data_IF_572510816816
#
_entry.id   IF_572510816816
#
_cell.length_a   1.000
_cell.length_b   1.000
_cell.length_c   1.000
_cell.angle_alpha   90.00
_cell.angle_beta   90.00
_cell.angle_gamma   90.00
#
_symmetry.space_group_name_H-M   'P 1'
#
loop_
_entity.id
_entity.type
_entity.pdbx_description
1 polymer ?
#
# COMPACT_ATOMS: atom_id res chain seq x y z
N UNK A 1 -6.01 -22.81 2.65
CA UNK A 1 -6.49 -21.19 2.27
C UNK A 1 -5.41 -20.89 2.57
N UNK A 2 -4.42 -20.89 1.03
CA UNK A 2 -3.24 -19.85 1.47
C UNK A 2 -3.60 -18.33 1.06
N UNK A 3 -3.07 -17.72 2.30
CA UNK A 3 -3.58 -15.93 1.95
C UNK A 3 -2.67 -15.35 0.55
N UNK A 4 -3.42 -14.26 -0.14
CA UNK A 4 -3.00 -13.77 -1.12
C UNK A 4 -1.82 -12.99 -1.08
N UNK A 5 -0.20 -13.47 -1.31
CA UNK A 5 0.99 -12.60 -1.25
C UNK A 5 1.17 -11.48 -1.98
N UNK A 6 1.23 -10.60 -1.37
CA UNK A 6 1.64 -9.16 -1.76
C UNK A 6 3.34 -8.61 -1.53
N UNK A 7 3.74 -8.08 -2.04
CA UNK A 7 5.07 -7.60 -1.64
C UNK A 7 5.05 -5.69 -1.93
N UNK A 8 5.44 -5.15 -1.20
CA UNK A 8 5.26 -3.47 -1.55
C UNK A 8 6.65 -2.65 -1.83
N UNK A 9 6.48 -2.23 -2.82
CA UNK A 9 7.84 -1.26 -3.18
C UNK A 9 7.10 0.21 -3.17
N UNK A 10 7.50 0.97 -1.66
CA UNK A 10 7.03 2.06 -1.61
C UNK A 10 7.41 2.44 -0.39
N UNK A 11 6.23 3.21 0.01
CA UNK A 11 6.86 3.90 1.61
C UNK A 11 5.27 3.67 2.70
N UNK A 12 5.38 3.89 3.76
CA UNK A 12 3.94 3.70 5.04
C UNK A 12 2.99 4.34 3.92
N UNK A 13 2.69 4.82 3.11
CA UNK A 13 1.45 5.06 2.51
C UNK A 13 1.02 4.12 1.87
N UNK A 14 1.93 3.14 1.15
CA UNK A 14 1.27 1.80 0.90
C UNK A 14 1.62 0.77 1.76
N UNK A 15 2.63 0.48 2.52
CA UNK A 15 3.08 -0.63 3.51
C UNK A 15 2.25 -0.93 4.72
N UNK A 16 2.08 0.42 5.12
CA UNK A 16 1.06 0.44 6.79
C UNK A 16 -0.60 0.07 6.52
N UNK A 17 -1.03 -0.16 5.16
CA UNK A 17 -2.52 -0.79 4.74
C UNK A 17 -2.27 -2.26 5.09
N UNK A 18 -1.45 -2.77 5.84
CA UNK A 18 -0.81 -4.37 6.19
C UNK A 18 -0.34 -4.27 7.23
N UNK A 19 -1.13 -3.07 8.03
CA UNK A 19 -0.75 -2.89 9.79
C UNK A 19 -2.26 -3.16 10.07
N UNK A 20 -2.03 -3.84 11.67
CA UNK A 20 -3.50 -4.26 12.09
C UNK A 20 -3.67 -3.33 13.17
N UNK A 21 -2.65 -2.27 13.05
CA UNK A 21 -3.27 -1.35 13.47
C UNK A 21 -4.23 0.01 12.68
N UNK A 22 -4.15 -0.34 11.55
CA UNK A 22 -4.98 0.56 10.68
C UNK A 22 -6.29 -0.33 10.16
N UNK A 23 -5.56 -1.67 9.70
CA UNK A 23 -6.49 -2.92 9.15
C UNK A 23 -6.30 -4.25 10.09
N UNK A 24 -6.86 -3.98 10.99
CA UNK A 24 -7.19 -5.64 11.75
C UNK A 24 -6.75 -6.69 11.10
N UNK A 25 -7.90 -6.63 10.39
CA UNK A 25 -8.50 -8.12 9.72
C UNK A 25 -7.74 -8.25 8.36
N UNK A 26 -7.06 -7.46 8.18
CA UNK A 26 -5.85 -7.61 6.55
C UNK A 26 -5.49 -9.07 6.37
N UNK A 27 -5.30 -9.47 7.35
CA UNK A 27 -4.28 -11.25 7.47
C UNK A 27 -5.36 -12.75 7.34
N UNK A 28 -6.71 -12.13 7.07
CA UNK A 28 -7.89 -12.61 6.61
C UNK A 28 -8.00 -12.96 5.17
N UNK A 29 -7.52 -12.09 4.62
CA UNK A 29 -7.19 -11.94 3.11
C UNK A 29 -5.30 -12.24 2.59
N UNK A 30 -4.62 -11.05 3.05
CA UNK A 30 -3.45 -10.76 2.69
C UNK A 30 -2.50 -11.59 3.50
N UNK A 31 -0.96 -11.79 2.87
CA UNK A 31 -0.14 -12.12 3.56
C UNK A 31 1.38 -10.74 2.86
N UNK A 32 1.51 -10.08 3.53
CA UNK A 32 2.52 -8.94 3.10
C UNK A 32 3.89 -9.11 3.54
N UNK A 33 4.17 -10.08 2.54
CA UNK A 33 5.56 -11.43 2.44
C UNK A 33 7.24 -10.80 2.33
N UNK A 34 6.99 -9.59 1.99
CA UNK A 34 7.96 -8.32 1.04
C UNK A 34 7.47 -7.25 1.29
N UNK A 35 8.77 -6.26 1.55
CA UNK A 35 8.95 -4.83 1.64
C UNK A 35 10.00 -4.33 1.26
N UNK A 36 10.12 -3.03 0.40
CA UNK A 36 11.20 -2.52 0.15
C UNK A 36 10.51 -1.07 0.49
N UNK A 37 11.56 -0.21 1.10
CA UNK A 37 10.71 1.01 1.84
C UNK A 37 11.46 1.92 1.44
N UNK A 38 10.98 3.09 1.15
CA UNK A 38 11.71 4.26 0.73
C UNK A 38 12.84 4.51 -0.13
N UNK A 39 12.95 3.43 -0.97
CA UNK A 39 13.71 3.06 -2.17
C UNK A 39 13.34 3.97 -3.35
N UNK A 40 14.07 4.78 -4.05
CA UNK A 40 14.20 5.26 -5.16
C UNK A 40 14.34 4.05 -6.55
N UNK A 41 13.80 4.14 -7.58
CA UNK A 41 14.10 2.81 -8.86
C UNK A 41 15.04 3.16 -9.31
N UNK A 42 15.51 4.08 -9.11
CA UNK A 42 16.65 4.57 -9.92
C UNK A 42 18.04 3.83 -9.51
N UNK A 43 17.70 4.01 -8.00
CA UNK A 43 18.66 2.95 -6.81
C UNK A 43 18.31 1.66 -7.29
N UNK A 44 17.55 1.12 -6.83
CA UNK A 44 16.88 -0.44 -7.17
C UNK A 44 17.30 -0.97 -8.21
N UNK A 45 17.07 -0.06 -9.04
CA UNK A 45 17.51 -1.33 -10.84
C UNK A 45 19.24 -0.33 -11.54
N UNK A 46 19.81 0.01 -10.64
CA UNK A 46 21.11 0.75 -10.49
C UNK A 46 21.81 -0.82 -9.97
N UNK A 47 23.06 -0.92 -10.30
CA UNK A 47 24.28 -1.84 -9.57
C UNK A 47 24.31 -1.74 -8.28
N UNK A 48 24.45 -2.72 -7.55
CA UNK A 48 24.35 -2.49 -5.81
C UNK A 48 25.96 -2.65 -5.43
N UNK A 49 26.30 -1.65 -4.23
CA UNK A 49 26.68 -1.11 -3.89
C UNK A 49 27.64 -1.92 -2.61
N UNK A 50 28.74 -3.01 -2.89
CA UNK A 50 29.60 -3.25 -2.14
C UNK A 50 29.70 -2.83 -0.75
N UNK A 51 29.82 -3.06 0.21
CA UNK A 51 29.82 -2.52 2.10
C UNK A 51 30.24 -3.56 2.89
N UNK A 52 30.43 -2.62 4.25
CA UNK A 52 30.97 -3.44 5.20
C UNK A 52 30.28 -2.75 6.42
N UNK A 53 29.85 -3.61 7.43
CA UNK A 53 29.58 -2.66 8.69
C UNK A 53 30.44 -1.89 9.22
N UNK A 54 31.10 -1.47 8.86
CA UNK A 54 31.26 -0.19 9.32
C UNK A 54 31.07 1.04 8.38
N UNK A 55 30.53 0.55 7.15
CA UNK A 55 29.96 1.37 6.10
C UNK A 55 28.54 2.47 6.44
N UNK A 56 27.81 0.66 7.54
CA UNK A 56 26.52 1.28 7.77
C UNK A 56 26.67 1.85 9.67
N UNK A 57 27.61 1.68 10.45
CA UNK A 57 27.71 1.36 11.83
C UNK A 57 26.43 1.44 12.22
N UNK A 58 26.26 2.27 13.57
CA UNK A 58 25.08 2.13 14.76
C UNK A 58 23.82 2.93 14.06
N UNK A 59 22.94 2.17 13.47
CA UNK A 59 21.27 2.58 13.22
C UNK A 59 20.25 1.16 14.12
N UNK A 60 19.53 1.48 14.75
CA UNK A 60 18.57 0.86 14.59
C UNK A 60 17.81 0.09 13.56
N UNK A 61 17.26 -1.03 14.32
CA UNK A 61 16.97 -2.31 12.89
C UNK A 61 16.62 -2.12 11.79
N UNK A 62 15.16 -1.20 12.01
CA UNK A 62 14.98 -0.97 10.54
C UNK A 62 15.70 0.33 9.52
N UNK A 63 16.21 0.75 10.18
CA UNK A 63 16.87 1.71 9.87
C UNK A 63 18.06 1.30 8.92
N UNK A 64 18.78 0.52 9.83
CA UNK A 64 19.74 -0.61 9.04
C UNK A 64 19.35 -1.14 7.84
N UNK A 65 18.20 -1.99 7.92
CA UNK A 65 17.37 -2.76 7.04
C UNK A 65 16.94 -1.90 5.73
N UNK A 66 16.72 -0.56 5.81
CA UNK A 66 16.24 0.44 4.65
C UNK A 66 17.50 0.76 4.21
N UNK A 67 18.43 0.70 4.44
CA UNK A 67 20.45 1.44 4.16
C UNK A 67 20.37 -0.25 3.31
N UNK A 68 20.63 -0.65 4.32
CA UNK A 68 21.39 -2.20 3.56
C UNK A 68 20.29 -2.88 2.30
N UNK A 69 19.28 -2.74 2.61
CA UNK A 69 18.47 -3.34 1.21
C UNK A 69 18.75 -2.09 -0.18
N UNK A 70 18.48 -0.79 0.58
CA UNK A 70 18.60 -0.01 -0.68
C UNK A 70 20.39 -0.30 -1.07
N UNK A 71 21.27 -0.87 -0.61
CA UNK A 71 22.63 -1.02 -0.68
C UNK A 71 23.04 -2.24 -1.45
N UNK A 72 22.54 -3.56 -1.30
CA UNK A 72 22.60 -4.48 -1.69
C UNK A 72 21.55 -5.07 -2.85
N UNK A 73 20.20 -3.95 -3.25
CA UNK A 73 19.40 -4.05 -3.85
C UNK A 73 18.46 -5.80 -3.68
N UNK A 74 19.03 -5.94 -2.80
CA UNK A 74 18.65 -7.74 -2.16
C UNK A 74 16.99 -8.04 -2.77
N UNK A 75 16.33 -7.03 -2.36
CA UNK A 75 14.62 -7.06 -2.90
C UNK A 75 14.29 -7.54 -4.15
N UNK A 76 15.07 -7.25 -4.97
CA UNK A 76 15.03 -7.58 -6.85
C UNK A 76 15.38 -9.71 -6.33
N UNK A 77 16.46 -9.96 -5.46
CA UNK A 77 16.44 -11.75 -5.79
C UNK A 77 15.73 -12.31 -4.51
N UNK A 78 14.93 -11.35 -3.57
CA UNK A 78 13.31 -12.00 -2.35
C UNK A 78 12.69 -11.93 -3.30
N UNK A 79 12.32 -10.81 -4.67
CA UNK A 79 11.18 -10.92 -4.93
C UNK A 79 10.91 -12.08 -6.03
N UNK A 80 11.99 -12.83 -6.49
CA UNK A 80 12.31 -14.45 -7.43
C UNK A 80 12.06 -14.96 -6.49
N UNK A 81 12.27 -15.32 -5.40
CA UNK A 81 12.33 -16.00 -4.43
C UNK A 81 11.02 -16.35 -3.71
N UNK A 82 9.96 -15.28 -3.53
CA UNK A 82 8.82 -15.31 -2.75
C UNK A 82 8.07 -15.58 -3.70
N UNK A 83 8.28 -14.74 -4.93
CA UNK A 83 6.89 -15.11 -6.27
C UNK A 83 5.63 -14.55 -5.37
N UNK A 84 5.61 -12.84 -5.13
CA UNK A 84 4.27 -12.54 -4.79
C UNK A 84 3.26 -12.85 -6.13
N UNK A 85 1.85 -12.50 -5.68
CA UNK A 85 1.02 -12.65 -6.58
C UNK A 85 0.67 -11.33 -7.28
N UNK A 86 0.80 -10.18 -5.70
CA UNK A 86 0.72 -8.59 -6.29
C UNK A 86 2.27 -8.16 -5.80
N UNK A 87 2.33 -7.03 -6.97
CA UNK A 87 3.46 -5.70 -6.38
C UNK A 87 3.22 -4.53 -6.32
N UNK A 88 2.76 -3.99 -5.41
CA UNK A 88 1.81 -2.85 -4.93
C UNK A 88 3.40 -1.89 -4.89
N UNK A 89 2.90 -0.98 -5.81
CA UNK A 89 4.11 0.32 -5.97
C UNK A 89 3.69 1.51 -6.00
N UNK A 90 4.81 2.26 -4.89
CA UNK A 90 4.30 3.86 -4.95
C UNK A 90 5.84 4.68 -4.70
N UNK A 91 5.58 5.70 -5.92
CA UNK A 91 7.36 6.55 -5.49
C UNK A 91 7.45 7.62 -4.85
N UNK A 92 7.34 7.12 -3.50
CA UNK A 92 7.67 8.50 -2.47
C UNK A 92 9.02 8.63 -1.94
N UNK A 93 9.93 7.76 -2.64
CA UNK A 93 11.35 8.22 -2.15
C UNK A 93 11.98 8.82 -3.49
N UNK A 94 11.33 8.17 -4.73
CA UNK A 94 11.63 9.36 -5.98
C UNK A 94 11.35 11.10 -5.72
N UNK A 95 9.83 11.17 -4.88
CA UNK A 95 9.19 12.25 -5.03
C UNK A 95 10.29 12.97 -3.52
N UNK A 96 10.75 12.17 -2.62
CA UNK A 96 10.78 13.18 -1.40
C UNK A 96 12.51 13.04 -1.65
N UNK A 97 13.04 12.52 -1.68
CA UNK A 97 14.60 11.86 -1.42
C UNK A 97 15.36 12.20 -2.78
N UNK A 98 15.21 11.74 -4.16
CA UNK A 98 16.03 11.16 -5.41
C UNK A 98 17.54 10.73 -5.16
N UNK A 99 18.35 10.76 -5.53
CA UNK A 99 19.30 9.44 -5.55
C UNK A 99 20.89 10.43 -5.33
N UNK A 100 21.76 9.81 -5.00
CA UNK A 100 23.21 10.36 -5.05
C UNK A 100 23.80 9.25 -5.75
N UNK A 101 24.25 9.97 -7.10
CA UNK A 101 25.64 8.86 -8.44
C UNK A 101 26.76 8.59 -7.24
N UNK A 102 27.35 7.86 -7.20
CA UNK A 102 28.64 7.05 -7.02
C UNK A 102 29.41 7.07 -7.98
N UNK A 103 29.21 6.13 -8.83
CA UNK A 103 29.78 5.77 -10.45
C UNK A 103 28.92 5.46 -11.44
N UNK A 104 29.23 5.28 -12.54
CA UNK A 104 28.45 4.78 -13.72
C UNK A 104 27.46 3.64 -13.42
N UNK A 105 26.21 3.93 -13.35
CA UNK A 105 24.99 3.00 -13.49
C UNK A 105 25.00 2.25 -12.02
N UNK A 106 25.56 3.30 -10.69
CA UNK A 106 25.63 2.79 -9.35
C UNK A 106 25.21 4.20 -8.80
N UNK A 107 23.62 3.45 -8.18
CA UNK A 107 22.88 4.84 -7.18
C UNK A 107 22.40 4.17 -5.76
N UNK A 108 22.61 5.04 -5.08
CA UNK A 108 21.89 4.91 -3.88
C UNK A 108 20.46 5.73 -3.01
N UNK A 109 19.81 5.35 -2.77
CA UNK A 109 18.63 6.53 -2.75
C UNK A 109 19.01 8.24 -1.71
N UNK A 110 19.29 8.93 -1.76
CA UNK A 110 19.28 10.25 -1.27
C UNK A 110 18.25 10.14 0.57
N UNK A 111 17.84 9.08 1.00
CA UNK A 111 16.90 8.69 2.16
C UNK A 111 18.24 9.54 3.07
N UNK A 112 17.94 11.19 3.59
CA UNK A 112 18.65 11.98 4.38
C UNK A 112 17.73 11.11 6.38
N UNK A 113 16.51 10.20 5.92
CA UNK A 113 16.33 9.98 7.58
C UNK A 113 17.18 8.93 7.93
N UNK A 114 17.77 8.02 7.24
CA UNK A 114 18.54 7.11 7.41
C UNK A 114 19.63 6.92 6.58
N UNK A 115 20.47 7.00 5.85
CA UNK A 115 21.69 7.14 4.93
C UNK A 115 22.22 8.14 5.46
N UNK A 116 21.96 9.51 5.68
CA UNK A 116 23.11 10.73 6.49
C UNK A 116 22.99 10.01 7.87
N UNK A 117 23.06 9.41 8.48
CA UNK A 117 22.96 8.66 10.02
C UNK A 117 24.85 7.62 9.57
N UNK A 118 24.60 7.52 8.71
CA UNK A 118 25.75 6.22 8.23
C UNK A 118 27.14 6.80 8.14
N UNK A 119 28.58 5.88 8.97
CA UNK A 119 29.70 6.76 8.33
C UNK A 119 30.12 6.73 6.61
N UNK A 120 29.46 5.81 5.93
CA UNK A 120 29.69 5.29 4.28
C UNK A 120 28.71 7.43 4.08
N UNK A 121 28.04 7.56 4.16
CA UNK A 121 27.42 8.89 3.63
C UNK A 121 28.30 10.18 4.24
N UNK A 122 28.95 10.02 6.09
CA UNK A 122 29.95 10.90 6.32
C UNK A 122 31.15 11.09 5.09
N UNK A 123 31.91 10.17 4.90
CA UNK A 123 32.89 9.83 4.13
C UNK A 123 32.32 10.46 2.60
N UNK A 124 31.94 9.78 1.97
CA UNK A 124 31.18 10.67 0.64
C UNK A 124 31.14 12.03 0.96
N UNK A 125 30.24 12.52 1.79
CA UNK A 125 30.59 13.68 1.86
C UNK A 125 31.70 15.02 1.77
N UNK A 126 32.60 14.66 2.58
CA UNK A 126 34.03 14.54 3.54
C UNK A 126 34.57 14.45 1.89
N UNK A 127 34.54 13.53 1.00
CA UNK A 127 35.29 13.74 -0.76
C UNK A 127 34.49 14.50 -1.28
N UNK A 128 33.43 15.35 -1.32
CA UNK A 128 32.67 15.63 -2.10
C UNK A 128 32.29 14.59 -3.13
N UNK A 129 32.16 13.36 -3.06
CA UNK A 129 31.43 12.88 -3.75
C UNK A 129 29.96 12.58 -3.18
N UNK A 130 28.90 13.29 -3.22
CA UNK A 130 27.89 13.55 -3.32
C UNK A 130 26.94 13.55 -4.15
N UNK A 131 27.14 13.60 -5.29
CA UNK A 131 26.51 14.20 -6.26
C UNK A 131 25.12 13.96 -6.43
N UNK A 132 24.09 15.02 -5.77
CA UNK A 132 22.82 14.74 -5.94
C UNK A 132 21.86 14.86 -7.05
N UNK A 133 20.80 14.11 -7.32
CA UNK A 133 19.86 14.41 -8.11
C UNK A 133 18.64 13.65 -7.55
N UNK A 134 17.67 15.28 -7.76
CA UNK A 134 16.53 15.16 -7.43
C UNK A 134 15.46 15.27 -8.81
N UNK A 135 14.04 14.82 -8.57
CA UNK A 135 13.18 15.46 -9.53
C UNK A 135 12.81 17.10 -9.76
N UNK A 136 13.11 17.22 -8.18
CA UNK A 136 12.99 18.86 -8.72
C UNK A 136 13.78 20.08 -9.29
N UNK A 137 15.16 19.31 -8.45
CA UNK A 137 16.18 20.39 -8.53
C UNK A 137 17.02 19.62 -10.28
N UNK A 138 16.95 18.35 -11.03
CA UNK A 138 17.61 17.98 -11.88
C UNK A 138 16.17 17.46 -12.66
N UNK A 139 15.13 18.08 -13.09
CA UNK A 139 14.05 17.18 -13.59
C UNK A 139 14.12 16.27 -15.01
N UNK A 140 14.74 17.04 -15.58
CA UNK A 140 15.00 16.45 -17.33
C UNK A 140 15.92 15.58 -17.11
N UNK A 141 17.07 15.36 -16.33
CA UNK A 141 18.12 14.23 -15.87
C UNK A 141 17.44 13.04 -15.41
N UNK A 142 16.62 13.29 -14.16
CA UNK A 142 16.17 12.34 -12.96
C UNK A 142 15.26 11.47 -13.67
N UNK A 143 14.21 12.53 -14.77
CA UNK A 143 12.86 11.93 -15.34
C UNK A 143 13.79 10.26 -16.46
N UNK A 144 14.58 11.15 -17.19
CA UNK A 144 15.57 10.41 -17.91
C UNK A 144 15.88 8.99 -17.45
N UNK A 145 16.32 9.04 -16.29
CA UNK A 145 17.12 8.03 -15.61
C UNK A 145 15.79 6.86 -14.64
N UNK A 146 14.87 7.77 -14.49
CA UNK A 146 13.96 7.15 -13.69
C UNK A 146 13.23 6.17 -14.71
N UNK A 147 13.06 6.61 -15.77
CA UNK A 147 12.41 5.99 -16.99
C UNK A 147 12.64 4.85 -17.86
N UNK A 148 13.98 4.59 -17.70
CA UNK A 148 14.85 4.37 -17.85
C UNK A 148 15.06 2.61 -16.69
N UNK A 149 14.53 3.25 -15.58
CA UNK A 149 14.35 2.23 -14.38
C UNK A 149 13.75 1.82 -14.34
N UNK A 150 12.29 2.77 -14.42
CA UNK A 150 10.93 1.75 -14.63
C UNK A 150 11.11 0.49 -15.65
N UNK A 151 11.80 0.54 -16.78
CA UNK A 151 11.69 0.25 -18.32
C UNK A 151 12.63 -1.27 -18.02
N UNK A 152 13.77 -1.08 -17.25
CA UNK A 152 14.47 -2.48 -16.52
C UNK A 152 13.65 -3.02 -15.31
N UNK A 153 12.83 -2.32 -14.48
CA UNK A 153 11.89 -2.73 -13.56
C UNK A 153 10.84 -3.72 -13.99
N UNK A 154 10.13 -3.30 -15.20
CA UNK A 154 9.16 -3.81 -15.83
C UNK A 154 9.80 -5.10 -16.99
N UNK A 155 11.06 -4.78 -17.68
CA UNK A 155 11.46 -5.97 -18.36
C UNK A 155 12.49 -7.09 -17.25
N UNK A 156 12.46 -7.06 -16.30
CA UNK A 156 12.81 -7.92 -14.88
C UNK A 156 11.78 -8.66 -14.43
N UNK A 157 10.77 -8.04 -14.29
CA UNK A 157 9.22 -8.34 -14.11
C UNK A 157 8.53 -9.51 -14.89
N UNK A 158 8.82 -8.99 -16.42
CA UNK A 158 7.77 -10.03 -17.06
C UNK A 158 8.79 -11.22 -17.19
N UNK A 159 10.42 -11.06 -17.19
CA UNK A 159 11.34 -12.04 -17.85
C UNK A 159 11.24 -13.16 -15.87
N UNK A 160 11.39 -12.64 -15.32
CA UNK A 160 11.57 -13.39 -13.57
C UNK A 160 10.12 -13.97 -13.07
N UNK A 161 9.36 -12.98 -13.00
CA UNK A 161 7.72 -13.24 -12.20
C UNK A 161 6.72 -12.68 -13.42
N UNK A 162 6.51 -13.66 -14.48
CA UNK A 162 5.47 -12.84 -15.00
C UNK A 162 3.94 -13.00 -14.63
N UNK A 163 4.08 -13.97 -13.20
CA UNK A 163 2.73 -14.16 -13.10
C UNK A 163 2.04 -13.18 -11.61
N UNK A 164 3.11 -12.15 -11.90
CA UNK A 164 3.31 -11.36 -11.12
C UNK A 164 2.75 -9.95 -11.44
N UNK A 165 1.17 -9.44 -10.66
CA UNK A 165 0.38 -8.21 -11.29
C UNK A 165 0.84 -7.33 -10.31
N UNK A 166 1.17 -6.49 -11.63
CA UNK A 166 1.60 -4.84 -10.83
C UNK A 166 0.44 -3.56 -10.40
N UNK A 167 0.63 -3.44 -9.46
CA UNK A 167 -0.69 -2.21 -8.81
C UNK A 167 0.11 -0.92 -8.69
N UNK A 168 -0.04 0.02 -9.16
CA UNK A 168 0.10 1.97 -8.67
C UNK A 168 -0.71 2.02 -7.73
N UNK A 169 -0.07 2.48 -6.73
CA UNK A 169 -0.90 3.31 -5.31
C UNK A 169 -0.76 4.91 -5.89
N UNK A 170 -1.71 5.60 -6.24
CA UNK A 170 -1.54 6.96 -6.39
C UNK A 170 -1.51 7.36 -4.99
N UNK A 171 -0.51 7.33 -3.95
CA UNK A 171 -0.43 7.84 -2.97
C UNK A 171 -0.15 9.65 -2.90
N UNK A 172 -0.32 10.50 -2.18
CA UNK A 172 -0.84 11.64 -2.39
C UNK A 172 0.14 12.65 -0.75
N UNK A 173 0.73 14.03 -1.26
CA UNK A 173 1.41 14.81 -0.05
C UNK A 173 -0.48 15.24 0.15
N UNK A 174 -0.79 14.99 1.50
CA UNK A 174 -1.56 16.36 2.25
C UNK A 174 -1.48 17.12 2.79
N UNK A 175 -1.97 18.32 2.49
CA UNK A 175 -1.39 19.73 3.28
C UNK A 175 -2.09 20.39 4.74
N UNK A 176 -3.14 19.26 4.90
CA UNK A 176 -3.75 19.95 6.01
C UNK A 176 -3.53 18.64 7.28
N UNK A 177 -3.57 19.21 8.51
CA UNK A 177 -3.22 18.53 9.89
C UNK A 177 -4.69 18.84 10.28
N UNK A 178 -5.62 17.93 10.98
CA UNK A 178 -6.77 17.92 11.86
C UNK A 178 -6.13 18.03 12.98
N UNK A 179 -6.12 19.36 13.87
CA UNK A 179 -5.80 18.94 15.55
C UNK A 179 -7.03 19.19 16.30
N UNK A 180 -7.41 18.07 16.43
CA UNK A 180 -8.77 17.99 17.03
C UNK A 180 -9.98 18.47 16.52
N UNK A 181 -10.30 18.66 15.66
CA UNK A 181 -11.34 18.92 14.96
C UNK A 181 -11.23 20.70 14.20
N UNK A 182 -9.71 21.33 14.14
CA UNK A 182 -9.35 21.91 13.79
C UNK A 182 -8.44 22.15 12.60
N UNK A 183 -8.99 22.29 11.39
CA UNK A 183 -8.30 22.40 9.95
C UNK A 183 -6.48 23.17 9.74
N UNK A 184 -5.45 22.93 10.11
CA UNK A 184 -4.16 23.65 9.95
C UNK A 184 -3.22 23.42 9.08
N UNK A 185 -3.09 24.36 8.29
CA UNK A 185 -2.08 23.84 7.18
C UNK A 185 -0.40 23.52 7.94
N UNK A 186 -0.55 21.97 7.51
CA UNK A 186 0.65 21.49 7.65
C UNK A 186 2.44 21.87 7.45
N UNK A 187 1.80 23.09 6.74
CA UNK A 187 3.29 23.54 5.79
C UNK A 187 3.58 24.94 6.94
N UNK A 188 2.72 24.98 8.09
CA UNK A 188 2.87 26.27 8.52
C UNK A 188 2.80 26.17 10.36
N UNK A 189 2.40 24.84 10.41
CA UNK A 189 2.05 24.05 11.84
C UNK A 189 3.34 24.36 12.52
N UNK A 190 4.46 23.65 12.46
CA UNK A 190 5.87 23.84 12.93
C UNK A 190 6.12 22.17 13.45
N UNK A 191 5.28 21.23 12.88
CA UNK A 191 5.41 19.83 13.52
C UNK A 191 6.54 19.29 12.46
N UNK A 192 6.44 19.71 11.19
CA UNK A 192 6.82 18.65 9.81
C UNK A 192 7.89 19.67 9.20
N UNK A 193 8.86 19.31 8.69
CA UNK A 193 10.01 20.34 7.68
C UNK A 193 8.68 20.78 6.83
N UNK A 194 8.67 21.94 6.04
CA UNK A 194 7.66 22.73 5.18
C UNK A 194 8.53 22.23 3.72
N UNK A 195 7.17 21.81 2.65
CA UNK A 195 7.39 21.37 1.49
C UNK A 195 6.21 21.86 0.60
N UNK A 196 6.46 22.24 -1.06
CA UNK A 196 5.50 22.15 -1.78
C UNK A 196 4.67 21.15 -2.15
N UNK A 197 3.50 20.77 -1.66
CA UNK A 197 2.56 20.10 -1.97
C UNK A 197 2.15 19.68 -2.92
N UNK A 198 2.18 20.89 -3.65
CA UNK A 198 1.51 20.97 -4.98
C UNK A 198 2.24 20.48 -6.20
N UNK A 199 3.35 20.95 -5.84
CA UNK A 199 4.63 21.01 -6.73
C UNK A 199 5.10 19.07 -6.95
N UNK A 200 5.27 18.52 -5.52
CA UNK A 200 5.54 17.19 -5.16
C UNK A 200 4.51 16.54 -5.54
N UNK A 201 3.14 16.32 -5.53
CA UNK A 201 1.75 16.11 -5.98
C UNK A 201 1.98 16.27 -7.73
N UNK A 202 2.15 17.57 -8.10
CA UNK A 202 2.44 17.23 -10.03
C UNK A 202 3.27 16.43 -10.16
N UNK A 203 4.37 16.40 -9.67
CA UNK A 203 5.64 15.25 -10.45
C UNK A 203 5.29 13.98 -9.82
N UNK A 204 4.41 13.24 -8.69
CA UNK A 204 3.87 12.30 -8.33
C UNK A 204 2.93 11.81 -8.97
N UNK A 205 2.17 12.38 -9.61
CA UNK A 205 1.13 12.75 -11.42
C UNK A 205 1.84 12.18 -12.40
N UNK A 206 3.12 12.74 -12.73
CA UNK A 206 3.29 12.57 -13.69
C UNK A 206 4.59 10.71 -13.83
N UNK A 207 5.00 10.56 -12.52
CA UNK A 207 5.34 9.42 -12.67
C UNK A 207 4.52 8.36 -12.49
N UNK A 208 3.36 8.06 -11.78
CA UNK A 208 2.40 7.38 -11.79
C UNK A 208 1.62 7.67 -13.47
N UNK A 209 1.39 8.48 -14.05
CA UNK A 209 0.54 8.22 -15.13
C UNK A 209 2.03 7.72 -15.95
N UNK A 210 3.01 7.77 -16.43
CA UNK A 210 4.41 7.78 -17.11
C UNK A 210 3.64 5.66 -16.88
N UNK A 211 4.14 5.41 -16.01
CA UNK A 211 3.78 3.57 -15.98
C UNK A 211 2.28 3.25 -16.33
N UNK A 212 1.44 4.08 -15.57
CA UNK A 212 0.31 3.81 -16.49
C UNK A 212 -0.02 3.81 -17.52
N UNK A 213 0.62 4.62 -18.44
CA UNK A 213 0.32 4.67 -20.10
C UNK A 213 1.23 3.65 -20.62
N UNK A 214 2.56 3.22 -19.95
CA UNK A 214 3.50 2.16 -20.77
C UNK A 214 3.16 1.20 -20.73
N UNK A 215 2.61 0.69 -19.37
CA UNK A 215 2.41 -0.90 -18.60
C UNK A 215 1.09 -1.52 -18.30
N UNK A 216 1.15 -2.32 -18.77
CA UNK A 216 -0.51 -3.22 -18.01
C UNK A 216 -0.36 -3.29 -16.21
N UNK A 217 -0.87 -2.02 -15.75
CA UNK A 217 -1.15 -2.01 -14.36
C UNK A 217 -2.38 -2.24 -14.04
N UNK A 218 -2.68 -2.66 -12.69
CA UNK A 218 -3.69 -2.23 -11.76
C UNK A 218 -3.41 -0.48 -10.95
N UNK A 219 -4.51 -0.13 -10.72
CA UNK A 219 -4.42 1.51 -9.90
C UNK A 219 -5.15 1.38 -8.99
N UNK A 220 -4.40 1.75 -7.72
CA UNK A 220 -5.33 2.28 -6.47
C UNK A 220 -4.99 3.66 -6.39
N UNK A 221 -6.31 4.71 -6.52
CA UNK A 221 -6.37 5.95 -6.37
C UNK A 221 -7.52 6.07 -4.81
N UNK A 222 -7.13 6.70 -4.01
CA UNK A 222 -7.84 7.29 -3.19
C UNK A 222 -8.39 8.55 -3.07
N UNK A 223 -9.52 8.76 -3.81
CA UNK A 223 -9.82 10.35 -4.22
C UNK A 223 -11.04 10.57 -3.55
N UNK A 224 -11.66 10.03 -3.09
CA UNK A 224 -13.07 9.70 -2.83
C UNK A 224 -13.43 11.29 -2.51
N UNK A 225 -12.57 11.95 -1.34
CA UNK A 225 -12.83 13.05 -0.61
C UNK A 225 -11.18 13.59 -0.41
N UNK A 226 -10.84 15.25 0.54
CA UNK A 226 -9.94 15.19 0.92
C UNK A 226 -9.72 14.13 2.16
N UNK A 227 -8.28 13.81 2.22
CA UNK A 227 -7.88 13.35 3.25
C UNK A 227 -6.50 13.86 3.95
N UNK A 228 -6.87 14.41 5.55
CA UNK A 228 -5.69 14.85 6.29
C UNK A 228 -4.87 14.07 6.95
N UNK A 229 -3.96 14.75 7.83
CA UNK A 229 -3.36 13.96 8.77
C UNK A 229 -3.46 14.49 10.04
N UNK A 230 -3.16 13.82 10.98
CA UNK A 230 -4.05 13.78 12.28
C UNK A 230 -2.64 13.74 13.51
N UNK A 231 -2.65 14.46 14.59
CA UNK A 231 -1.95 14.40 15.36
C UNK A 231 -1.04 12.88 16.11
N UNK A 232 -2.22 12.21 16.76
CA UNK A 232 -2.31 10.94 17.19
C UNK A 232 -2.11 9.68 16.42
N UNK A 233 -1.57 10.08 14.99
CA UNK A 233 -1.05 8.89 14.03
C UNK A 233 -0.22 8.31 14.85
N UNK A 234 -0.09 7.22 14.39
CA UNK A 234 0.89 6.23 15.28
C UNK A 234 2.29 6.71 14.91
N UNK A 235 2.47 7.55 14.07
CA UNK A 235 4.14 7.77 13.24
C UNK A 235 4.19 9.29 13.34
N UNK A 236 2.95 9.94 14.23
CA UNK A 236 3.46 11.29 14.05
C UNK A 236 2.37 12.00 12.84
N UNK A 237 2.07 13.21 13.20
CA UNK A 237 1.33 14.13 11.30
C UNK A 237 2.59 14.02 10.48
N UNK A 238 2.12 13.58 9.31
CA UNK A 238 3.02 13.74 7.86
C UNK A 238 2.42 14.15 6.77
N UNK A 239 2.97 14.10 5.47
CA UNK A 239 2.15 14.52 4.29
C UNK A 239 1.39 13.04 4.50
N UNK A 240 1.85 12.13 3.99
CA UNK A 240 1.52 10.74 3.97
C UNK A 240 0.90 9.79 4.77
N UNK A 241 0.96 10.46 6.20
CA UNK A 241 0.24 9.70 7.19
C UNK A 241 -1.24 9.97 7.18
N UNK A 242 -2.03 9.32 6.50
CA UNK A 242 -3.47 9.63 6.47
C UNK A 242 -4.20 9.26 7.52
N UNK A 243 -5.91 10.02 7.34
CA UNK A 243 -6.39 9.35 8.90
C UNK A 243 -7.13 8.23 8.80
N UNK A 244 -7.75 7.04 9.21
CA UNK A 244 -7.72 5.68 9.57
C UNK A 244 -8.48 5.28 8.34
N UNK A 245 -9.45 6.05 8.01
CA UNK A 245 -10.46 5.50 6.46
C UNK A 245 -9.65 5.79 5.14
N UNK A 246 -9.01 5.83 5.12
CA UNK A 246 -7.50 5.88 4.20
C UNK A 246 -7.53 4.97 3.63
N UNK A 247 -6.83 4.18 4.63
CA UNK A 247 -6.27 2.80 5.14
C UNK A 247 -7.01 1.47 4.92
N UNK A 248 -8.44 1.85 5.19
CA UNK A 248 -9.43 1.10 5.22
C UNK A 248 -10.38 1.07 3.30
N UNK A 249 -9.84 2.60 2.99
CA UNK A 249 -10.77 2.70 1.00
C UNK A 249 -9.64 1.87 0.65
N UNK A 250 -8.28 1.92 1.06
CA UNK A 250 -7.07 1.54 0.13
C UNK A 250 -7.79 -0.31 0.02
N UNK A 251 -7.57 -0.53 1.16
CA UNK A 251 -7.95 -2.34 1.03
C UNK A 251 -9.33 -2.52 0.95
N UNK A 252 -10.15 -2.09 0.44
CA UNK A 252 -11.39 -1.85 -0.51
C UNK A 252 -11.16 -2.17 -1.69
N UNK A 253 -10.58 -1.09 -2.49
CA UNK A 253 -9.67 -1.15 -3.52
C UNK A 253 -9.30 -2.54 -3.72
N UNK A 254 -8.33 -2.56 -3.32
CA UNK A 254 -7.12 -3.67 -3.23
C UNK A 254 -8.25 -5.11 -3.49
N UNK A 255 -8.93 -5.23 -2.25
CA UNK A 255 -10.01 -6.38 -2.37
C UNK A 255 -11.08 -6.27 -3.84
N UNK A 256 -11.72 -5.32 -5.04
CA UNK A 256 -11.78 -5.17 -6.27
C UNK A 256 -11.22 -5.83 -6.95
N UNK A 257 -9.77 -5.33 -7.09
CA UNK A 257 -8.55 -5.62 -8.29
C UNK A 257 -8.81 -7.11 -7.83
N UNK A 258 -8.51 -7.49 -6.63
CA UNK A 258 -8.42 -9.23 -6.45
C UNK A 258 -9.43 -10.05 -6.53
N UNK A 259 -10.38 -9.52 -5.89
CA UNK A 259 -11.77 -10.04 -6.30
C UNK A 259 -11.80 -9.64 -8.42
N UNK A 260 -11.65 -9.21 -9.39
CA UNK A 260 -11.88 -8.95 -10.62
C UNK A 260 -10.73 -10.13 -11.07
N UNK A 261 -9.70 -10.40 -10.49
CA UNK A 261 -8.41 -11.45 -10.88
C UNK A 261 -8.87 -13.01 -10.53
N UNK A 262 -9.93 -13.14 -9.63
CA UNK A 262 -9.77 -14.39 -8.92
C UNK A 262 -11.58 -14.75 -8.75
N UNK A 263 -12.41 -14.73 -9.90
CA UNK A 263 -14.05 -14.21 -9.53
C UNK A 263 -14.42 -15.66 -9.43
N UNK A 264 -13.07 -17.06 -9.92
CA UNK A 264 -13.60 -18.34 -10.06
C UNK A 264 -13.17 -19.21 -8.65
N UNK A 265 -12.43 -18.60 -7.35
CA UNK A 265 -12.01 -18.77 -6.38
C UNK A 265 -12.39 -18.49 -5.34
N UNK A 266 -12.44 -19.88 -4.07
CA UNK A 266 -13.09 -19.48 -2.94
C UNK A 266 -12.65 -18.48 -1.98
N UNK A 267 -11.51 -17.82 -1.99
CA UNK A 267 -11.30 -16.46 -1.40
C UNK A 267 -12.36 -15.51 -1.99
N UNK A 268 -12.77 -15.35 -2.90
CA UNK A 268 -13.87 -14.45 -3.22
C UNK A 268 -14.88 -14.18 -2.66
N UNK A 269 -15.40 -15.25 -1.97
CA UNK A 269 -16.57 -15.23 -0.41
C UNK A 269 -16.01 -14.22 0.25
N UNK A 270 -14.84 -14.44 1.00
CA UNK A 270 -14.77 -13.42 2.34
C UNK A 270 -14.18 -12.71 1.90
N UNK A 271 -13.94 -11.94 0.82
CA UNK A 271 -13.66 -10.60 0.09
C UNK A 271 -15.28 -9.62 -0.12
N UNK A 272 -16.23 -10.28 -0.34
CA UNK A 272 -17.48 -10.04 -0.67
C UNK A 272 -18.03 -9.86 0.67
N UNK A 273 -17.92 -11.01 1.41
CA UNK A 273 -18.08 -10.65 3.46
C UNK A 273 -17.61 -9.13 3.58
N UNK A 274 -16.67 -8.54 3.24
CA UNK A 274 -15.99 -7.77 4.17
C UNK A 274 -16.60 -6.62 3.34
N UNK A 275 -16.30 -6.55 2.12
CA UNK A 275 -17.29 -5.21 1.03
C UNK A 275 -18.71 -4.93 1.00
N UNK A 276 -18.75 -6.37 1.76
CA UNK A 276 -20.73 -6.02 1.78
C UNK A 276 -20.93 -5.62 3.87
N UNK A 277 -19.83 -5.83 4.66
CA UNK A 277 -20.26 -5.47 5.57
C UNK A 277 -19.60 -4.13 5.85
N UNK A 278 -18.54 -3.10 5.32
CA UNK A 278 -18.08 -2.29 5.34
C UNK A 278 -19.12 -1.61 3.79
N UNK A 279 -19.96 -1.86 3.23
CA UNK A 279 -21.21 -1.40 2.83
C UNK A 279 -22.77 -1.00 3.78
N UNK A 280 -22.53 -1.78 4.37
CA UNK A 280 -23.66 -1.41 5.50
C UNK A 280 -23.39 -0.52 6.57
N UNK A 281 -21.80 -0.80 7.25
CA UNK A 281 -21.67 0.16 8.05
C UNK A 281 -21.32 1.57 7.87
N UNK A 282 -21.05 1.58 6.20
CA UNK A 282 -21.34 2.76 5.52
C UNK A 282 -22.45 3.38 5.15
N UNK A 283 -23.22 2.70 5.22
CA UNK A 283 -24.73 2.52 5.24
C UNK A 283 -25.74 3.37 6.15
N UNK A 284 -25.58 2.89 7.22
CA UNK A 284 -26.04 3.33 8.70
C UNK A 284 -24.82 5.21 8.92
N UNK A 285 -23.83 5.15 8.57
CA UNK A 285 -23.16 6.42 8.62
C UNK A 285 -23.42 7.41 7.64
N UNK A 286 -23.69 7.22 6.10
CA UNK A 286 -23.84 8.28 5.50
C UNK A 286 -24.69 7.48 4.31
N UNK A 287 -26.05 7.96 3.67
CA UNK A 287 -26.72 7.89 2.56
C UNK A 287 -25.97 8.55 1.03
N UNK A 288 -25.54 9.49 1.31
CA UNK A 288 -24.67 10.29 0.02
C UNK A 288 -23.72 9.18 -0.90
N UNK A 289 -22.39 8.83 0.58
CA UNK A 289 -21.35 7.84 0.08
C UNK A 289 -21.62 6.71 -0.22
N UNK A 290 -23.35 5.97 0.03
CA UNK A 290 -23.54 4.33 -0.21
C UNK A 290 -23.89 4.55 -1.30
N UNK A 291 -24.82 5.87 -2.24
CA UNK A 291 -24.95 5.58 -3.26
C UNK A 291 -24.36 6.14 -4.27
N UNK A 292 -23.09 6.80 -4.26
CA UNK A 292 -21.89 6.77 -4.84
C UNK A 292 -21.23 5.42 -5.21
N UNK A 293 -21.11 4.44 -3.97
CA UNK A 293 -20.93 3.43 -3.76
C UNK A 293 -21.27 2.51 -5.48
N UNK A 294 -22.40 2.58 -4.78
CA UNK A 294 -23.81 2.13 -5.56
C UNK A 294 -23.55 2.51 -7.25
N UNK A 295 -23.71 3.62 -7.76
CA UNK A 295 -23.07 4.11 -8.64
C UNK A 295 -22.20 3.25 -9.45
N UNK A 296 -20.72 3.24 -8.98
CA UNK A 296 -19.60 2.65 -8.98
C UNK A 296 -19.83 1.13 -9.55
N UNK A 297 -20.36 0.45 -8.30
CA UNK A 297 -20.83 -1.17 -8.12
C UNK A 297 -21.60 -1.75 -9.38
N UNK A 298 -22.55 -0.50 -10.21
CA UNK A 298 -22.92 -0.92 -11.13
C UNK A 298 -22.89 -1.42 -12.29
N UNK A 299 -21.35 -0.96 -12.73
CA UNK A 299 -20.56 -0.80 -13.95
C UNK A 299 -19.94 -2.23 -14.07
N UNK A 300 -20.97 -3.30 -14.00
CA UNK A 300 -20.87 -4.61 -14.26
C UNK A 300 -21.46 -5.57 -14.13
N UNK A 301 -22.66 -5.78 -15.44
CA UNK A 301 -23.68 -6.62 -15.18
C UNK A 301 -23.64 -8.15 -14.84
N UNK A 302 -22.20 -8.43 -14.64
CA UNK A 302 -21.67 -9.53 -14.27
C UNK A 302 -21.47 -9.42 -13.21
N UNK A 303 -20.19 -9.07 -12.19
CA UNK A 303 -20.91 -8.06 -10.59
C UNK A 303 -22.05 -8.62 -10.12
N UNK A 304 -22.98 -7.56 -10.75
CA UNK A 304 -23.92 -7.88 -10.34
C UNK A 304 -25.16 -8.93 -10.23
N UNK A 305 -24.64 -9.89 -11.31
CA UNK A 305 -25.74 -11.28 -11.24
C UNK A 305 -24.35 -12.24 -10.03
N UNK A 306 -23.26 -11.95 -9.96
CA UNK A 306 -22.29 -12.68 -8.74
C UNK A 306 -22.98 -12.36 -7.24
N UNK A 307 -22.98 -10.89 -7.34
CA UNK A 307 -23.32 -10.54 -5.84
C UNK A 307 -25.23 -11.11 -5.78
N UNK A 308 -25.91 -10.80 -6.85
CA UNK A 308 -26.98 -11.59 -6.51
C UNK A 308 -27.03 -13.59 -6.27
N UNK A 309 -26.01 -13.76 -7.05
CA UNK A 309 -26.00 -15.15 -6.86
C UNK A 309 -25.52 -15.32 -5.42
N UNK A 310 -24.36 -14.44 -4.86
CA UNK A 310 -23.75 -14.41 -3.21
C UNK A 310 -24.80 -14.24 -2.88
N UNK A 311 -26.04 -13.23 -2.31
CA UNK A 311 -27.04 -13.40 -2.01
C UNK A 311 -27.71 -14.55 -1.35
N UNK A 312 -28.34 -14.82 -2.45
CA UNK A 312 -28.97 -16.06 -2.85
C UNK A 312 -28.36 -17.22 -1.79
N UNK A 313 -27.03 -17.57 -1.97
CA UNK A 313 -26.22 -18.53 -1.31
C UNK A 313 -26.10 -18.40 0.38
N UNK A 314 -25.70 -17.03 0.58
CA UNK A 314 -25.90 -16.44 1.88
C UNK A 314 -27.14 -16.74 2.80
N UNK A 315 -28.69 -16.00 1.99
CA UNK A 315 -29.65 -16.90 2.75
C UNK A 315 -30.00 -17.82 2.75
N UNK A 316 -29.61 -18.60 2.35
CA UNK A 316 -30.28 -20.52 2.08
C UNK A 316 -29.06 -20.53 2.90
N UNK A 317 -27.57 -20.15 3.66
CA UNK A 317 -27.07 -20.63 4.23
C UNK A 317 -27.49 -19.62 5.47
N UNK A 318 -27.85 -18.64 6.15
CA UNK A 318 -28.56 -18.14 7.24
C UNK A 318 -29.81 -19.20 7.43
N UNK A 319 -31.12 -19.46 6.22
CA UNK A 319 -32.29 -19.79 6.99
C UNK A 319 -31.70 -21.39 7.36
N UNK A 320 -30.59 -21.89 6.62
CA UNK A 320 -29.80 -23.16 7.34
C UNK A 320 -29.25 -23.25 8.69
N UNK A 321 -28.69 -22.23 8.99
CA UNK A 321 -28.33 -21.75 10.41
C UNK A 321 -29.83 -21.35 11.42
N UNK A 322 -30.54 -20.63 10.94
CA UNK A 322 -32.15 -20.23 11.94
C UNK A 322 -32.88 -21.82 11.62
N UNK A 323 -32.90 -22.90 10.93
CA UNK A 323 -33.17 -24.14 10.93
C UNK A 323 -32.71 -24.93 12.08
N UNK A 324 -31.30 -24.80 11.64
CA UNK A 324 -30.66 -25.78 12.76
C UNK A 324 -30.56 -25.35 14.38
N UNK A 325 -30.40 -24.29 14.37
CA UNK A 325 -31.04 -23.46 15.98
C UNK A 325 -32.02 -23.11 16.26
N UNK A 326 -33.16 -23.30 15.67
CA UNK A 326 -35.05 -23.30 15.89
C UNK A 326 -34.78 -25.24 16.40
N UNK A 327 -33.87 -26.18 15.59
CA UNK A 327 -34.52 -27.35 15.93
C UNK A 327 -33.47 -27.67 16.96
N UNK A 328 -32.29 -27.09 17.27
CA UNK A 328 -31.39 -27.07 18.61
C UNK A 328 -32.05 -26.75 19.41
N UNK A 329 -32.96 -25.76 19.77
CA UNK A 329 -33.83 -24.58 20.35
C UNK A 329 -35.01 -25.87 21.12
N UNK A 330 -35.90 -26.01 20.16
CA UNK A 330 -36.87 -27.01 19.81
C UNK A 330 -36.72 -28.36 20.86
N UNK A 331 -34.96 -28.92 20.63
CA UNK A 331 -34.68 -30.45 21.21
C UNK A 331 -34.11 -30.05 22.90
N UNK A 332 -34.22 -28.58 23.05
CA UNK A 332 -33.78 -28.10 24.49
C UNK A 332 -34.59 -28.07 25.24
N UNK A 333 -36.28 -27.24 24.54
CA UNK A 333 -37.24 -26.88 24.90
C UNK A 333 -38.51 -28.49 25.60
N UNK A 334 -38.03 -29.44 24.54
CA UNK A 334 -38.38 -30.63 24.63
C UNK A 334 -38.02 -31.38 25.64
N UNK A 335 -36.64 -31.39 25.90
CA UNK A 335 -35.46 -31.78 26.95
C UNK A 335 -36.46 -31.09 28.49
N UNK A 336 -36.56 -30.19 28.48
CA UNK A 336 -37.01 -29.77 29.83
C UNK A 336 -38.50 -29.89 30.65
N UNK A 337 -39.43 -30.58 29.51
CA UNK A 337 -40.73 -31.04 29.89
C UNK A 337 -40.66 -32.06 30.82
N UNK A 338 -39.62 -33.13 31.02
CA UNK A 338 -39.82 -34.12 31.05
C UNK A 338 -39.13 -34.41 33.08
N UNK A 339 -38.93 -33.64 33.24
CA UNK A 339 -38.85 -33.24 34.53
C UNK A 339 -39.21 -32.49 35.83
N UNK A 340 -41.00 -32.50 36.02
CA UNK A 340 -41.56 -31.88 36.51
C UNK A 340 -43.17 -32.32 36.42
N UNK A 341 -43.34 -33.72 37.58
CA UNK A 341 -44.06 -34.16 37.34
C UNK A 341 -44.09 -35.71 37.52
N UNK A 342 -44.64 -35.90 38.90
CA UNK A 342 -44.11 -37.23 39.70
C UNK A 342 -43.32 -37.78 40.68
#
# INVERSE_FOLDING_TARGET
MDNIKVAVLGSCATRDNFNSKFNPNYKEFYECILTQNQTSLISLMSSPLIYTENDIGELNDYDRWNVETDFSKSFLADLIKLEPTYLIVDFFADIHFGVISLETDQYITDNRWKLWKTPYYKRLKEKGANERITIIDNTEEYLLKWKQSVDKLFAFLNERLPECHVIIHKARNVSILNDNGTLVDLATCGRVKKENVQLLNQCWDELDQYVIDHYPVSVIEINDKKYHTYNEHPWGPFYVHYTEDYYHNFLLKLHRIVFANHINDHTVNKILEDIFKHHDDLKEKNEQLSQNLLNEMKVSEELQVIINLAKEEYHKELEKYKKESIITFLKRKSRVKVKSGI
#
